data_IF_775137081097
#
_entry.id   IF_775137081097
#
_cell.length_a   1.000
_cell.length_b   1.000
_cell.length_c   1.000
_cell.angle_alpha   90.00
_cell.angle_beta   90.00
_cell.angle_gamma   90.00
#
_symmetry.space_group_name_H-M   'P 1'
#
loop_
_entity.id
_entity.type
_entity.pdbx_description
1 polymer ?
#
# COMPACT_ATOMS: atom_id res chain seq x y z
N UNK A 1 -43.93 36.56 -7.60
CA UNK A 1 -41.95 36.45 -8.18
C UNK A 1 -41.80 35.26 -6.84
N UNK A 2 -42.43 35.53 -5.94
CA UNK A 2 -41.50 34.50 -5.17
C UNK A 2 -42.55 33.11 -4.89
N UNK A 3 -43.67 32.66 -5.57
CA UNK A 3 -44.34 31.49 -5.88
C UNK A 3 -43.41 30.54 -6.84
N UNK A 4 -43.09 31.29 -8.30
CA UNK A 4 -42.16 30.52 -9.24
C UNK A 4 -41.13 29.97 -8.88
N UNK A 5 -40.00 30.98 -7.96
CA UNK A 5 -38.86 30.31 -6.98
C UNK A 5 -39.11 29.28 -6.13
N UNK A 6 -39.92 29.00 -5.49
CA UNK A 6 -40.65 28.52 -4.43
C UNK A 6 -40.82 26.89 -5.50
N UNK A 7 -41.57 26.90 -6.43
CA UNK A 7 -41.36 25.62 -7.54
C UNK A 7 -40.30 25.10 -8.33
N UNK A 8 -39.51 26.20 -8.78
CA UNK A 8 -37.98 25.82 -8.73
C UNK A 8 -36.99 24.92 -8.45
N UNK A 9 -37.48 25.53 -6.81
CA UNK A 9 -36.68 24.52 -5.57
C UNK A 9 -37.05 23.17 -5.38
N UNK A 10 -38.29 23.08 -5.74
CA UNK A 10 -39.24 21.94 -5.45
C UNK A 10 -39.11 21.00 -6.45
N UNK A 11 -39.08 21.51 -7.97
CA UNK A 11 -38.69 21.10 -8.98
C UNK A 11 -37.37 19.90 -8.79
N UNK A 12 -36.01 20.74 -8.77
CA UNK A 12 -34.55 20.41 -8.16
C UNK A 12 -34.23 19.19 -6.99
N UNK A 13 -35.14 19.67 -6.23
CA UNK A 13 -35.16 19.04 -5.11
C UNK A 13 -35.81 17.55 -5.43
N UNK A 14 -36.84 17.09 -5.57
CA UNK A 14 -37.54 16.06 -6.77
C UNK A 14 -36.66 15.43 -6.96
N UNK A 15 -35.99 16.24 -8.25
CA UNK A 15 -35.25 15.12 -9.07
C UNK A 15 -33.62 14.76 -8.61
N UNK A 16 -33.41 15.37 -7.14
CA UNK A 16 -31.90 14.85 -6.54
C UNK A 16 -32.71 13.80 -5.95
N UNK A 17 -33.92 13.57 -5.26
CA UNK A 17 -34.24 12.61 -4.54
C UNK A 17 -34.85 11.34 -5.42
N UNK A 18 -35.10 11.55 -6.82
CA UNK A 18 -35.32 10.44 -7.80
C UNK A 18 -34.00 9.88 -8.06
N UNK A 19 -32.63 10.53 -8.36
CA UNK A 19 -31.45 9.96 -8.55
C UNK A 19 -30.85 9.34 -7.39
N UNK A 20 -31.14 9.84 -6.07
CA UNK A 20 -30.58 9.30 -4.99
C UNK A 20 -31.21 7.78 -5.02
N UNK A 21 -32.32 7.58 -5.03
CA UNK A 21 -33.28 6.21 -5.17
C UNK A 21 -32.99 5.42 -6.44
N UNK A 22 -33.03 6.04 -7.50
CA UNK A 22 -32.27 5.14 -8.57
C UNK A 22 -30.59 4.60 -8.15
N UNK A 23 -29.86 5.43 -7.84
CA UNK A 23 -28.42 4.96 -7.40
C UNK A 23 -28.54 3.83 -6.38
N UNK A 24 -29.16 4.16 -5.27
CA UNK A 24 -29.44 2.72 -4.32
C UNK A 24 -30.18 1.66 -5.54
N UNK A 25 -31.32 1.58 -6.19
CA UNK A 25 -31.61 0.69 -6.74
C UNK A 25 -30.25 -0.04 -7.67
N UNK A 26 -29.38 0.31 -8.21
CA UNK A 26 -28.48 0.40 -9.23
C UNK A 26 -27.51 0.09 -8.27
N UNK A 27 -27.32 -0.05 -6.91
CA UNK A 27 -26.62 -0.41 -6.06
C UNK A 27 -27.13 -1.78 -5.82
N UNK A 28 -28.43 -1.97 -5.44
CA UNK A 28 -28.86 -3.59 -5.10
C UNK A 28 -28.81 -4.49 -6.22
N UNK A 29 -28.96 -3.86 -7.66
CA UNK A 29 -28.77 -4.91 -9.00
C UNK A 29 -27.01 -4.98 -9.27
N UNK A 30 -26.52 -4.15 -8.77
CA UNK A 30 -24.91 -4.85 -8.92
C UNK A 30 -24.72 -5.58 -7.70
N UNK A 31 -25.24 -5.95 -6.75
CA UNK A 31 -24.36 -6.69 -5.84
C UNK A 31 -25.26 -8.14 -6.02
N UNK A 32 -26.92 -8.19 -6.57
CA UNK A 32 -27.23 -9.22 -6.93
C UNK A 32 -26.76 -10.04 -8.32
N UNK A 33 -26.16 -8.98 -9.51
CA UNK A 33 -25.15 -9.45 -10.39
C UNK A 33 -23.31 -9.97 -9.72
N UNK A 34 -23.24 -9.68 -8.67
CA UNK A 34 -21.89 -10.08 -7.85
C UNK A 34 -21.93 -11.34 -7.06
N UNK A 35 -23.31 -11.64 -6.86
CA UNK A 35 -23.99 -12.62 -6.44
C UNK A 35 -24.08 -13.74 -7.51
N UNK A 36 -24.94 -13.34 -8.57
CA UNK A 36 -24.94 -14.62 -9.35
C UNK A 36 -23.85 -15.11 -10.23
N UNK A 37 -22.52 -14.43 -10.04
CA UNK A 37 -21.01 -14.84 -10.76
C UNK A 37 -20.16 -15.57 -9.52
N UNK A 38 -19.82 -16.82 -9.25
CA UNK A 38 -19.04 -17.52 -8.70
C UNK A 38 -17.32 -16.53 -8.80
N UNK A 39 -17.33 -16.80 -7.47
CA UNK A 39 -15.71 -16.37 -7.71
C UNK A 39 -14.74 -16.92 -8.15
N UNK A 40 -14.86 -17.90 -8.64
CA UNK A 40 -13.60 -18.83 -9.07
C UNK A 40 -13.91 -19.07 -10.55
N UNK A 41 -14.49 -18.18 -11.31
CA UNK A 41 -14.93 -17.85 -12.89
C UNK A 41 -14.56 -16.80 -13.33
N UNK A 42 -13.04 -16.18 -13.26
CA UNK A 42 -11.90 -15.19 -13.84
C UNK A 42 -12.69 -14.63 -15.23
N UNK A 43 -13.19 -15.30 -16.41
CA UNK A 43 -13.78 -14.41 -17.29
C UNK A 43 -15.28 -13.96 -16.78
N UNK A 44 -15.88 -14.48 -16.39
CA UNK A 44 -17.28 -13.74 -16.39
C UNK A 44 -17.06 -12.80 -15.39
N UNK A 45 -16.22 -12.66 -14.13
CA UNK A 45 -16.26 -11.63 -13.37
C UNK A 45 -14.77 -10.71 -14.09
N UNK A 46 -14.41 -10.74 -15.23
CA UNK A 46 -14.19 -9.65 -15.84
C UNK A 46 -15.40 -8.96 -16.42
N UNK A 47 -15.60 -9.89 -17.38
CA UNK A 47 -17.64 -9.20 -17.99
C UNK A 47 -18.02 -8.43 -17.16
N UNK A 48 -18.66 -9.35 -15.69
CA UNK A 48 -19.61 -8.32 -14.52
C UNK A 48 -18.77 -7.06 -14.52
N UNK A 49 -17.15 -7.11 -14.06
CA UNK A 49 -16.81 -5.82 -13.92
C UNK A 49 -17.30 -4.97 -15.09
N UNK A 50 -16.80 -4.86 -16.24
CA UNK A 50 -17.20 -4.25 -17.88
C UNK A 50 -18.69 -3.64 -17.95
N UNK A 51 -19.48 -4.54 -17.71
CA UNK A 51 -21.39 -4.55 -17.35
C UNK A 51 -21.58 -3.85 -16.55
N UNK A 52 -21.12 -3.93 -15.11
CA UNK A 52 -21.14 -2.80 -13.76
C UNK A 52 -20.17 -1.43 -14.25
N UNK A 53 -19.60 -1.21 -14.64
CA UNK A 53 -19.10 0.39 -14.76
C UNK A 53 -19.80 0.68 -16.40
N UNK A 54 -20.37 -0.07 -16.71
CA UNK A 54 -21.21 0.74 -18.09
C UNK A 54 -22.53 1.38 -17.66
N UNK A 55 -23.09 0.28 -16.68
CA UNK A 55 -24.40 0.15 -16.42
C UNK A 55 -24.58 1.92 -15.37
N UNK A 56 -23.20 1.74 -14.44
CA UNK A 56 -22.57 3.06 -13.89
C UNK A 56 -22.27 4.46 -14.50
N UNK A 57 -21.70 3.99 -15.59
CA UNK A 57 -21.52 5.44 -16.70
C UNK A 57 -22.75 5.89 -17.09
N UNK A 58 -24.09 4.75 -17.66
CA UNK A 58 -24.70 5.40 -18.24
C UNK A 58 -26.25 6.14 -17.35
N UNK A 59 -26.34 5.54 -16.07
CA UNK A 59 -26.84 6.09 -14.61
C UNK A 59 -26.39 7.70 -14.40
N UNK A 60 -25.37 8.08 -14.74
CA UNK A 60 -24.59 9.00 -14.45
C UNK A 60 -24.33 9.97 -15.47
N UNK A 61 -24.51 9.61 -16.60
CA UNK A 61 -24.76 10.40 -17.84
C UNK A 61 -26.24 10.66 -17.64
N UNK A 62 -27.11 10.08 -17.39
CA UNK A 62 -28.43 10.17 -17.38
C UNK A 62 -28.99 11.12 -16.43
N UNK A 63 -28.48 11.48 -15.28
CA UNK A 63 -28.63 12.49 -13.91
C UNK A 63 -27.96 13.26 -14.59
N UNK A 64 -26.90 13.46 -15.37
CA UNK A 64 -26.15 14.59 -15.94
C UNK A 64 -27.22 15.47 -17.17
N UNK A 65 -27.78 14.78 -17.83
CA UNK A 65 -28.47 15.01 -19.17
C UNK A 65 -30.00 15.72 -18.71
N UNK A 66 -30.31 15.12 -17.27
CA UNK A 66 -31.76 15.29 -16.75
C UNK A 66 -31.55 16.72 -16.15
N UNK A 67 -30.46 16.96 -15.46
CA UNK A 67 -30.39 18.39 -14.37
C UNK A 67 -29.73 19.34 -15.46
N UNK A 68 -29.08 18.88 -16.79
CA UNK A 68 -28.66 19.77 -17.64
C UNK A 68 -30.14 20.43 -18.59
N UNK A 69 -31.07 19.22 -18.95
CA UNK A 69 -31.93 19.81 -19.37
C UNK A 69 -32.89 20.58 -18.18
N UNK A 70 -33.19 20.43 -16.92
CA UNK A 70 -33.95 20.98 -15.94
C UNK A 70 -33.26 22.99 -15.61
N UNK A 71 -31.57 22.73 -15.72
CA UNK A 71 -31.14 24.12 -16.25
C UNK A 71 -31.54 24.58 -17.41
N UNK A 72 -31.69 24.22 -18.50
CA UNK A 72 -32.18 24.86 -19.61
C UNK A 72 -33.51 24.91 -19.72
N UNK A 73 -34.52 24.21 -18.89
CA UNK A 73 -36.13 24.38 -19.14
C UNK A 73 -35.87 25.98 -18.00
N UNK A 74 -35.32 26.01 -17.25
CA UNK A 74 -35.17 27.28 -16.23
C UNK A 74 -34.64 28.08 -17.05
N UNK A 75 -33.73 28.14 -17.74
CA UNK A 75 -33.14 29.54 -18.61
C UNK A 75 -34.30 29.55 -19.60
N UNK A 76 -34.89 28.87 -20.40
CA UNK A 76 -35.95 29.18 -21.39
C UNK A 76 -37.07 30.19 -20.80
N UNK A 77 -37.78 29.20 -18.90
CA UNK A 77 -38.65 29.99 -18.64
C UNK A 77 -38.53 31.40 -18.25
N UNK A 78 -37.24 31.86 -17.92
CA UNK A 78 -36.50 33.11 -17.49
C UNK A 78 -36.59 33.96 -19.10
N UNK A 79 -36.26 33.38 -20.49
CA UNK A 79 -36.17 33.98 -22.02
C UNK A 79 -37.15 34.70 -21.66
N UNK A 80 -39.01 34.44 -21.34
CA UNK A 80 -40.25 34.99 -21.80
C UNK A 80 -40.33 36.18 -21.01
N UNK A 81 -39.76 36.07 -19.80
CA UNK A 81 -39.97 37.55 -18.79
C UNK A 81 -38.69 38.22 -18.74
N UNK A 82 -38.60 39.00 -19.45
CA UNK A 82 -37.86 40.43 -19.29
C UNK A 82 -36.67 40.45 -19.82
N UNK A 83 -36.32 41.61 -20.64
CA UNK A 83 -35.66 42.56 -21.18
C UNK A 83 -35.52 43.65 -20.63
N UNK A 84 -34.50 43.41 -19.82
CA UNK A 84 -34.42 44.76 -18.79
C UNK A 84 -32.96 44.68 -18.07
N UNK A 85 -32.29 45.14 -18.29
CA UNK A 85 -30.89 45.63 -17.17
C UNK A 85 -30.44 44.47 -15.76
N UNK A 86 -28.95 44.28 -16.71
CA UNK A 86 -27.77 44.09 -15.88
C UNK A 86 -27.22 44.85 -15.26
N UNK A 87 -27.42 44.81 -13.80
CA UNK A 87 -26.28 45.15 -12.72
C UNK A 87 -26.52 44.65 -11.52
N UNK A 88 -25.85 44.15 -10.76
CA UNK A 88 -25.31 44.30 -9.64
C UNK A 88 -26.10 43.16 -8.62
N UNK A 89 -25.47 42.02 -8.24
CA UNK A 89 -25.84 41.18 -7.02
C UNK A 89 -24.38 40.40 -6.99
N UNK A 90 -23.56 40.75 -6.24
CA UNK A 90 -23.00 40.04 -4.99
C UNK A 90 -23.25 38.46 -5.07
N UNK A 91 -22.31 37.87 -5.49
CA UNK A 91 -21.93 36.89 -5.43
C UNK A 91 -21.31 36.11 -3.98
N UNK A 92 -22.89 35.12 -3.74
CA UNK A 92 -22.84 34.75 -2.05
C UNK A 92 -21.54 33.28 -2.80
N UNK A 93 -21.13 33.21 -1.93
CA UNK A 93 -19.77 32.10 -1.90
C UNK A 93 -20.66 30.43 -1.77
N UNK A 94 -21.04 30.00 -2.85
CA UNK A 94 -21.15 28.67 -2.42
C UNK A 94 -20.26 28.41 -3.04
N UNK A 95 -19.83 27.12 -1.84
CA UNK A 95 -18.18 26.86 -2.41
C UNK A 95 -18.09 25.66 -3.29
N UNK A 96 -17.10 25.72 -4.17
CA UNK A 96 -17.04 25.09 -5.50
C UNK A 96 -17.48 23.81 -5.39
N UNK A 97 -18.33 22.99 -6.38
CA UNK A 97 -18.53 21.80 -6.28
C UNK A 97 -17.15 21.07 -6.91
N UNK A 98 -17.30 20.22 -5.56
CA UNK A 98 -15.77 19.78 -5.37
C UNK A 98 -15.51 18.63 -6.43
N UNK A 99 -15.11 18.64 -7.59
CA UNK A 99 -15.13 17.34 -8.80
C UNK A 99 -15.06 15.85 -8.00
N UNK A 100 -15.69 14.83 -8.63
CA UNK A 100 -15.53 13.49 -7.67
C UNK A 100 -14.38 13.16 -8.05
N UNK A 101 -13.23 13.93 -9.35
CA UNK A 101 -11.37 12.87 -8.80
C UNK A 101 -11.05 13.95 -7.66
N UNK A 102 -11.03 15.43 -7.51
CA UNK A 102 -10.85 15.95 -5.84
C UNK A 102 -11.32 15.46 -4.71
N UNK A 103 -12.78 15.04 -4.65
CA UNK A 103 -13.09 13.95 -3.88
C UNK A 103 -12.49 13.05 -3.50
N UNK A 104 -11.99 12.04 -4.52
CA UNK A 104 -11.08 11.41 -4.19
C UNK A 104 -9.91 11.34 -3.72
N UNK A 105 -9.02 12.19 -3.95
CA UNK A 105 -7.70 13.31 -3.90
C UNK A 105 -7.71 13.61 -2.80
N UNK A 106 -8.47 13.97 -2.03
CA UNK A 106 -9.46 14.35 -0.33
C UNK A 106 -9.57 13.28 0.53
N UNK A 107 -10.13 12.01 -0.10
CA UNK A 107 -10.50 11.06 0.86
C UNK A 107 -9.06 10.10 0.90
N UNK A 108 -7.80 10.17 0.10
CA UNK A 108 -6.54 9.90 -0.28
C UNK A 108 -5.86 9.95 0.80
N UNK A 109 -5.74 11.85 0.66
CA UNK A 109 -5.01 12.32 1.45
C UNK A 109 -5.27 12.40 2.52
N UNK A 110 -6.87 12.47 3.33
CA UNK A 110 -7.60 12.48 4.43
C UNK A 110 -7.15 10.62 5.22
N UNK A 111 -7.05 9.43 4.16
CA UNK A 111 -6.83 8.14 4.91
C UNK A 111 -5.29 8.19 4.87
N UNK A 112 -4.29 8.77 4.37
CA UNK A 112 -3.09 8.87 4.24
C UNK A 112 -2.38 9.80 5.16
N UNK A 113 -2.98 10.78 5.71
CA UNK A 113 -2.88 11.45 6.78
C UNK A 113 -3.34 10.96 7.87
N UNK A 114 -4.63 10.21 8.25
CA UNK A 114 -4.91 9.29 9.40
C UNK A 114 -4.06 8.47 9.60
N UNK A 115 -3.54 7.52 8.50
CA UNK A 115 -2.58 6.45 8.93
C UNK A 115 -1.22 7.44 9.33
N UNK A 116 -0.71 8.50 9.01
CA UNK A 116 0.95 8.92 9.85
C UNK A 116 0.27 9.40 10.86
N UNK A 117 -1.01 10.08 11.35
CA UNK A 117 -1.56 10.49 12.52
C UNK A 117 -1.19 9.21 13.62
N UNK A 118 -1.58 7.89 13.21
CA UNK A 118 -1.41 7.07 13.51
C UNK A 118 -0.41 6.03 14.03
N UNK A 119 0.56 6.58 13.08
CA UNK A 119 1.89 5.85 12.84
C UNK A 119 2.84 7.37 13.99
N UNK A 120 2.53 7.84 13.97
CA UNK A 120 3.29 9.08 15.28
C UNK A 120 2.29 8.84 16.32
N UNK A 121 1.19 8.54 16.46
CA UNK A 121 0.88 8.16 17.91
C UNK A 121 1.51 6.86 18.32
N UNK A 122 1.38 5.81 17.25
CA UNK A 122 2.20 4.83 17.91
C UNK A 122 3.71 5.44 17.79
N UNK A 123 4.08 5.85 17.46
CA UNK A 123 6.05 6.05 17.64
C UNK A 123 5.99 6.97 19.18
N UNK A 124 4.93 8.08 19.53
CA UNK A 124 4.97 8.59 20.92
C UNK A 124 4.71 7.18 21.69
N UNK A 125 4.01 6.46 21.45
CA UNK A 125 4.18 5.18 22.75
C UNK A 125 5.19 4.51 22.80
N UNK A 126 5.81 4.06 21.53
CA UNK A 126 6.67 3.40 21.15
C UNK A 126 8.02 4.31 21.64
N UNK A 127 8.33 5.24 22.23
CA UNK A 127 9.29 6.47 22.63
C UNK A 127 9.10 6.05 24.22
N UNK A 128 8.27 5.50 25.17
CA UNK A 128 8.12 5.00 26.31
C UNK A 128 8.56 3.24 26.56
N UNK A 129 8.33 2.89 25.22
CA UNK A 129 8.30 1.23 24.57
C UNK A 129 9.63 0.48 25.36
N UNK A 130 9.94 -0.72 25.40
CA UNK A 130 10.89 -1.37 26.16
C UNK A 130 12.13 -1.43 25.12
N UNK A 131 11.81 -1.51 23.33
CA UNK A 131 12.48 -1.33 22.48
C UNK A 131 13.33 -0.19 21.93
N UNK A 132 12.75 1.20 22.61
CA UNK A 132 13.28 2.64 22.52
C UNK A 132 14.15 2.82 24.12
N UNK A 133 13.88 2.31 25.14
CA UNK A 133 14.38 2.37 25.94
C UNK A 133 16.14 1.19 25.79
N UNK A 134 16.12 0.53 25.04
CA UNK A 134 16.49 -0.73 24.79
C UNK A 134 17.47 -0.01 23.56
N UNK A 135 17.24 0.47 22.16
CA UNK A 135 17.86 0.94 21.45
C UNK A 135 18.49 2.14 22.00
N UNK A 136 17.84 3.04 22.72
CA UNK A 136 19.24 4.11 23.84
C UNK A 136 19.99 3.65 24.21
N UNK A 137 19.77 2.74 25.13
CA UNK A 137 20.91 2.29 26.00
C UNK A 137 22.35 1.20 24.87
N UNK A 138 21.64 1.55 24.30
CA UNK A 138 22.64 0.25 22.71
C UNK A 138 23.23 1.42 22.31
N UNK A 139 22.67 2.51 22.09
CA UNK A 139 23.27 3.90 21.04
C UNK A 139 24.35 4.40 22.27
N UNK A 140 24.35 4.34 23.37
CA UNK A 140 25.15 5.09 24.58
C UNK A 140 26.27 4.17 24.77
N UNK A 141 25.88 3.36 24.77
CA UNK A 141 27.12 1.99 24.73
C UNK A 141 27.58 2.19 23.08
N UNK A 142 27.15 2.47 22.61
CA UNK A 142 28.06 2.20 20.65
C UNK A 142 28.93 3.66 20.75
N UNK A 143 28.02 4.85 21.30
CA UNK A 143 28.67 6.09 21.09
C UNK A 143 29.90 6.50 22.36
N UNK A 144 30.24 5.71 23.42
CA UNK A 144 31.35 5.48 24.36
C UNK A 144 32.40 5.10 23.17
N UNK A 145 32.30 4.46 21.89
CA UNK A 145 33.17 3.27 21.62
C UNK A 145 33.57 4.05 20.27
N UNK A 146 32.86 5.39 19.88
CA UNK A 146 32.86 5.77 18.41
C UNK A 146 32.34 5.18 17.27
N UNK A 147 31.06 4.77 18.04
CA UNK A 147 30.45 3.69 16.88
C UNK A 147 28.74 4.18 16.75
N UNK A 148 27.97 3.70 16.28
CA UNK A 148 26.72 4.16 15.94
C UNK A 148 25.86 2.84 15.00
N UNK A 149 24.98 2.36 15.46
CA UNK A 149 24.19 1.77 14.63
C UNK A 149 23.37 2.19 13.31
N UNK A 150 23.78 1.44 11.92
CA UNK A 150 23.26 1.97 11.02
C UNK A 150 21.97 0.81 10.37
N UNK A 151 21.12 1.46 10.00
CA UNK A 151 19.67 1.02 9.95
C UNK A 151 19.86 -0.24 8.74
N UNK A 152 19.64 -1.47 8.89
CA UNK A 152 19.47 -2.78 7.64
C UNK A 152 17.90 -3.11 7.58
N UNK A 153 17.29 -3.02 6.16
CA UNK A 153 16.18 -3.64 6.10
C UNK A 153 15.96 -4.46 6.52
N UNK A 154 14.65 -4.65 7.50
CA UNK A 154 14.32 -5.67 8.23
C UNK A 154 13.76 -6.79 7.29
N UNK A 155 14.09 -7.25 6.33
CA UNK A 155 14.09 -8.59 5.28
C UNK A 155 15.02 -9.66 6.04
N UNK A 156 14.60 -10.89 4.91
CA UNK A 156 15.83 -12.23 5.13
C UNK A 156 16.98 -12.30 4.44
N UNK A 157 17.26 -10.92 4.33
CA UNK A 157 18.52 -10.51 3.81
C UNK A 157 19.57 -9.82 4.41
N UNK A 158 18.98 -9.00 5.47
CA UNK A 158 19.59 -8.38 6.58
C UNK A 158 20.90 -8.39 6.99
N UNK A 159 21.36 -9.95 7.53
CA UNK A 159 22.44 -9.90 8.09
C UNK A 159 23.77 -9.90 6.40
N UNK A 160 23.32 -10.78 5.71
CA UNK A 160 24.24 -10.54 3.93
C UNK A 160 24.17 -9.05 4.05
N UNK A 161 22.89 -8.38 4.33
CA UNK A 161 23.05 -6.79 3.75
C UNK A 161 23.73 -6.19 4.98
N UNK A 162 23.92 -6.02 6.08
CA UNK A 162 25.10 -5.58 7.02
C UNK A 162 26.39 -5.81 6.75
N UNK A 163 26.67 -7.00 6.58
CA UNK A 163 28.04 -7.82 5.62
C UNK A 163 28.50 -6.70 4.61
N UNK A 164 27.56 -6.38 3.66
CA UNK A 164 27.92 -5.80 2.36
C UNK A 164 28.32 -4.40 2.43
N UNK A 165 27.24 -3.46 3.72
CA UNK A 165 27.47 -2.27 4.04
C UNK A 165 28.80 -2.05 4.94
N UNK A 166 29.34 -2.77 5.97
CA UNK A 166 30.75 -2.95 6.18
C UNK A 166 31.80 -3.18 5.47
N UNK A 167 31.45 -3.79 4.00
CA UNK A 167 32.22 -4.51 3.45
C UNK A 167 32.79 -2.67 2.43
N UNK A 168 31.77 -2.14 1.81
CA UNK A 168 31.86 -1.24 1.22
C UNK A 168 32.45 -0.25 1.97
N UNK A 169 32.23 0.17 3.38
CA UNK A 169 33.51 1.08 3.99
C UNK A 169 34.87 0.61 3.81
N UNK A 170 35.18 -0.80 3.85
CA UNK A 170 36.40 -1.38 3.71
C UNK A 170 36.70 -1.34 2.00
N UNK A 171 36.02 -0.83 1.18
CA UNK A 171 36.44 -0.53 -0.10
C UNK A 171 36.44 -2.10 -0.73
N UNK A 172 35.23 -2.95 -0.56
CA UNK A 172 35.25 -4.44 -0.56
C UNK A 172 33.64 -4.46 -1.29
N UNK A 173 33.78 -4.46 -2.88
CA UNK A 173 32.30 -4.63 -3.65
C UNK A 173 31.93 -5.64 -3.54
N UNK A 174 31.65 -6.10 -2.68
CA UNK A 174 31.16 -7.85 -2.56
C UNK A 174 29.44 -7.65 -2.33
N UNK A 175 28.31 -8.06 -3.02
CA UNK A 175 27.16 -7.62 -2.90
C UNK A 175 26.27 -8.94 -2.05
N UNK A 176 25.10 -8.56 -1.57
CA UNK A 176 24.30 -9.63 -0.69
C UNK A 176 24.44 -10.91 -2.10
N UNK A 177 24.30 -10.88 -3.02
CA UNK A 177 24.30 -12.46 -4.03
C UNK A 177 25.45 -12.63 -4.09
N UNK A 178 26.41 -12.04 -4.24
CA UNK A 178 27.94 -12.69 -4.28
C UNK A 178 28.50 -13.27 -2.86
N UNK A 179 28.12 -12.69 -1.55
CA UNK A 179 28.00 -13.02 -0.53
C UNK A 179 27.40 -14.60 -0.35
N UNK A 180 26.08 -14.45 -0.23
CA UNK A 180 25.29 -15.85 -0.04
C UNK A 180 25.65 -17.17 -1.16
N UNK A 181 26.37 -16.58 -2.63
CA UNK A 181 27.16 -17.50 -3.14
C UNK A 181 28.05 -18.63 -2.60
N UNK A 182 28.91 -17.33 -1.97
CA UNK A 182 30.39 -17.60 -1.81
C UNK A 182 30.58 -18.57 -0.56
N UNK A 183 29.09 -17.89 0.60
CA UNK A 183 29.22 -18.63 1.70
C UNK A 183 28.43 -19.92 1.18
N UNK A 184 28.00 -20.17 0.50
CA UNK A 184 27.19 -21.71 -0.44
C UNK A 184 28.49 -22.63 -0.57
N UNK A 185 28.78 -22.30 -1.66
CA UNK A 185 30.34 -22.55 -2.24
C UNK A 185 31.25 -23.40 -1.63
N UNK A 186 31.38 -22.48 -0.17
CA UNK A 186 32.90 -23.11 0.29
C UNK A 186 32.35 -23.74 1.89
N UNK A 187 30.96 -23.10 2.13
CA UNK A 187 30.29 -24.84 2.99
C UNK A 187 29.77 -25.98 2.37
N UNK A 188 29.35 -26.42 0.88
CA UNK A 188 29.47 -27.15 0.56
C UNK A 188 30.94 -28.05 0.22
N UNK A 189 32.44 -27.06 0.19
CA UNK A 189 33.63 -27.60 -0.09
C UNK A 189 33.99 -28.03 1.42
N UNK A 190 33.28 -28.07 2.52
CA UNK A 190 33.56 -28.24 3.93
C UNK A 190 32.68 -28.57 4.47
N UNK A 191 32.12 -29.58 4.15
CA UNK A 191 30.67 -30.28 4.65
C UNK A 191 30.60 -30.75 5.91
N UNK A 192 31.93 -31.48 6.23
CA UNK A 192 32.08 -32.07 7.22
C UNK A 192 32.41 -31.09 8.44
N UNK A 193 32.62 -29.98 8.38
CA UNK A 193 32.85 -28.77 9.09
C UNK A 193 31.33 -27.94 9.97
N UNK A 194 30.86 -28.46 8.84
CA UNK A 194 29.25 -27.89 9.26
C UNK A 194 27.69 -28.76 9.14
N UNK A 195 28.01 -30.31 8.96
CA UNK A 195 27.13 -30.99 9.36
C UNK A 195 26.52 -31.67 10.70
N UNK A 196 27.56 -31.41 11.30
CA UNK A 196 27.27 -31.75 13.37
C UNK A 196 26.52 -30.52 13.11
N UNK A 197 26.51 -29.52 12.97
CA UNK A 197 25.85 -28.29 13.25
C UNK A 197 24.29 -28.17 12.83
N UNK A 198 24.03 -29.04 11.62
CA UNK A 198 23.02 -28.88 11.27
C UNK A 198 21.69 -30.18 11.28
N UNK A 199 20.86 -29.98 12.03
CA UNK A 199 19.85 -30.90 12.27
C UNK A 199 18.40 -30.35 11.95
N UNK A 200 17.83 -31.65 11.20
CA UNK A 200 16.30 -31.55 10.62
C UNK A 200 15.70 -31.41 11.86
N UNK A 201 14.69 -30.05 12.13
CA UNK A 201 13.66 -30.10 13.15
C UNK A 201 12.65 -30.74 13.42
N UNK A 202 12.57 -32.31 12.11
CA UNK A 202 10.78 -33.01 12.37
C UNK A 202 12.05 -34.01 12.70
N UNK A 203 12.90 -34.57 12.27
CA UNK A 203 13.64 -35.60 13.16
C UNK A 203 14.31 -35.53 14.11
N UNK A 204 15.11 -34.51 14.67
CA UNK A 204 16.19 -34.40 15.67
C UNK A 204 17.68 -34.48 14.66
N UNK A 205 17.64 -35.42 13.38
CA UNK A 205 18.69 -36.19 13.28
C UNK A 205 19.68 -35.33 12.14
N UNK A 206 21.31 -35.44 12.33
CA UNK A 206 21.69 -34.93 11.27
C UNK A 206 21.17 -34.42 10.23
N UNK A 207 21.54 -33.06 9.11
CA UNK A 207 21.32 -33.55 7.72
C UNK A 207 21.89 -34.49 7.33
N UNK A 208 21.19 -34.66 6.01
CA UNK A 208 21.82 -36.25 4.91
C UNK A 208 22.88 -35.32 4.51
N UNK A 209 23.45 -35.71 3.26
CA UNK A 209 24.25 -34.73 2.05
C UNK A 209 23.10 -34.06 0.92
N UNK A 210 22.22 -34.93 0.88
CA UNK A 210 20.68 -34.40 0.11
C UNK A 210 20.23 -33.18 1.10
N UNK A 211 20.01 -33.14 2.52
CA UNK A 211 19.27 -31.97 2.85
C UNK A 211 20.73 -31.00 2.99
N UNK A 212 21.60 -30.99 2.97
CA UNK A 212 23.00 -30.05 3.08
C UNK A 212 22.94 -29.37 1.95
N UNK A 213 22.69 -30.50 0.80
CA UNK A 213 23.26 -29.59 -0.68
C UNK A 213 21.74 -28.52 -0.57
N UNK A 214 20.37 -29.15 -0.69
CA UNK A 214 19.17 -28.34 0.01
C UNK A 214 19.58 -27.12 0.78
N UNK A 215 19.95 -27.08 1.55
CA UNK A 215 20.33 -26.14 2.57
C UNK A 215 21.67 -24.95 2.29
N UNK A 216 22.17 -25.20 1.51
CA UNK A 216 23.39 -24.73 0.62
C UNK A 216 22.41 -24.11 -0.41
N UNK A 217 21.75 -24.90 -1.70
CA UNK A 217 20.59 -23.97 -2.60
C UNK A 217 19.76 -22.96 -1.96
N UNK A 218 19.02 -22.92 -0.87
CA UNK A 218 18.61 -22.44 -0.42
C UNK A 218 19.02 -20.68 0.13
N UNK A 219 20.26 -21.21 0.68
CA UNK A 219 21.21 -19.89 0.89
C UNK A 219 21.21 -18.98 -0.19
N UNK A 220 21.75 -19.49 -1.37
CA UNK A 220 21.99 -18.80 -2.47
C UNK A 220 20.47 -18.17 -3.12
N UNK A 221 19.75 -18.67 -3.27
CA UNK A 221 18.31 -18.66 -3.68
C UNK A 221 17.23 -18.03 -3.29
N UNK A 222 17.66 -17.76 -2.19
CA UNK A 222 16.22 -17.74 -1.55
C UNK A 222 16.47 -16.68 -0.04
N UNK A 223 15.45 -15.35 0.78
CA UNK A 223 15.75 -15.11 1.90
C UNK A 223 15.76 -15.58 2.78
N UNK A 224 16.47 -17.00 2.90
CA UNK A 224 17.13 -17.70 4.23
C UNK A 224 17.33 -16.75 4.94
N UNK A 225 17.29 -16.83 6.24
CA UNK A 225 18.05 -15.89 7.56
C UNK A 225 19.28 -16.69 7.56
N UNK A 226 20.16 -15.74 7.24
CA UNK A 226 21.84 -16.03 7.86
C UNK A 226 21.81 -16.82 9.36
N UNK A 227 22.59 -17.50 9.92
CA UNK A 227 23.04 -17.76 11.19
C UNK A 227 24.30 -17.58 11.66
N UNK A 228 24.72 -18.16 12.48
CA UNK A 228 26.45 -17.90 13.39
C UNK A 228 26.88 -18.37 11.89
N UNK A 229 26.95 -20.01 11.27
CA UNK A 229 27.25 -20.81 10.41
C UNK A 229 28.00 -20.04 9.36
N UNK A 230 26.90 -19.05 8.48
CA UNK A 230 27.15 -17.99 7.82
C UNK A 230 27.83 -17.23 7.96
N UNK A 231 27.97 -16.36 8.84
CA UNK A 231 28.93 -15.40 9.21
C UNK A 231 30.19 -16.28 9.74
N UNK A 232 30.66 -17.38 10.72
CA UNK A 232 32.15 -17.78 10.42
C UNK A 232 32.26 -17.86 9.60
N UNK A 233 31.80 -18.36 8.44
CA UNK A 233 32.62 -18.88 7.12
C UNK A 233 32.42 -17.34 6.47
N UNK A 234 31.56 -16.05 6.22
CA UNK A 234 32.49 -14.95 6.02
C UNK A 234 33.67 -14.33 6.46
N UNK A 235 33.76 -14.74 7.63
CA UNK A 235 34.94 -14.45 8.51
C UNK A 235 36.24 -15.30 7.89
N UNK A 236 35.89 -16.23 7.86
CA UNK A 236 37.22 -17.18 7.99
C UNK A 236 37.75 -16.76 6.18
N UNK A 237 36.57 -17.00 5.08
CA UNK A 237 37.15 -16.75 3.81
C UNK A 237 37.43 -15.13 3.32
N UNK A 238 36.92 -14.45 4.35
CA UNK A 238 37.34 -12.59 3.98
C UNK A 238 38.60 -12.67 4.67
N UNK A 239 38.88 -13.61 5.25
CA UNK A 239 40.10 -13.23 6.60
C UNK A 239 40.21 -12.14 7.56
N UNK A 240 38.86 -11.67 7.48
CA UNK A 240 38.45 -10.59 8.19
C UNK A 240 38.00 -11.25 9.64
N UNK A 241 38.01 -9.89 10.86
CA UNK A 241 37.13 -10.38 12.01
C UNK A 241 36.03 -9.34 11.39
N UNK A 242 34.99 -10.03 11.66
CA UNK A 242 33.72 -9.09 11.56
C UNK A 242 33.01 -9.19 12.98
#
# INVERSE_FOLDING_TARGET
MEEALVEELDDEEQLVRRHRKEKKELQAKIQGMKNAVPKNDKKRRKQLTEDVAKLEREMEQKHREELEQLKLTLKESKIDSVAVNISDLVLENQPPRISKAQKRREKKAALEKEREERIAEAEIENLSGARHVESEKLAQILAARELEIKQIPSDGHCMYGALEDQLREQNCALTVAALRKQTAEYMQSHSEDFLPFLTNPNTGNMYTPEEFGKYCDDIVNTAAWGGQLEIHEACIWLRRTL
#
